data_IF_309117879546
#
_entry.id   IF_309117879546
#
_cell.length_a   1.000
_cell.length_b   1.000
_cell.length_c   1.000
_cell.angle_alpha   90.00
_cell.angle_beta   90.00
_cell.angle_gamma   90.00
#
_symmetry.space_group_name_H-M   'P 1'
#
loop_
_entity.id
_entity.type
_entity.pdbx_description
1 polymer ?
#
# COMPACT_ATOMS: atom_id res chain seq x y z
N UNK A 1 33.67 39.42 -15.53
CA UNK A 1 35.07 39.89 -16.62
C UNK A 1 34.70 38.99 -17.48
N UNK A 2 35.58 40.54 -18.69
CA UNK A 2 35.65 40.59 -20.40
C UNK A 2 36.19 39.63 -20.80
N UNK A 3 36.45 38.36 -20.68
CA UNK A 3 37.13 37.81 -21.62
C UNK A 3 36.61 37.57 -23.00
N UNK A 4 37.16 39.09 -23.75
CA UNK A 4 37.04 39.29 -24.91
C UNK A 4 38.32 38.03 -25.63
N UNK A 5 38.55 37.31 -25.89
CA UNK A 5 40.05 36.33 -27.23
C UNK A 5 40.49 37.53 -27.83
N UNK A 6 41.49 37.51 -28.05
CA UNK A 6 42.31 38.72 -29.28
C UNK A 6 42.14 38.92 -30.09
N UNK A 7 41.33 37.71 -30.63
CA UNK A 7 40.33 38.20 -32.12
C UNK A 7 39.64 38.91 -32.18
N UNK A 8 39.49 39.55 -31.20
CA UNK A 8 38.22 40.82 -31.27
C UNK A 8 38.20 41.63 -31.31
N UNK A 9 39.12 42.47 -31.28
CA UNK A 9 39.84 43.37 -30.61
C UNK A 9 39.30 44.94 -31.95
N UNK A 10 38.89 44.43 -33.31
CA UNK A 10 38.26 45.14 -33.98
C UNK A 10 37.08 45.22 -33.87
N UNK A 11 35.80 44.92 -32.60
CA UNK A 11 34.54 45.22 -32.80
C UNK A 11 34.33 46.03 -31.84
N UNK A 12 35.78 46.82 -31.35
CA UNK A 12 35.55 47.78 -30.36
C UNK A 12 35.01 48.90 -31.11
N UNK A 13 33.74 50.52 -30.89
CA UNK A 13 33.16 50.86 -31.43
C UNK A 13 34.12 52.04 -31.72
N UNK A 14 34.77 52.18 -33.03
CA UNK A 14 35.66 52.92 -33.46
C UNK A 14 35.73 53.41 -34.97
N UNK A 15 34.94 53.51 -35.07
CA UNK A 15 34.11 53.08 -36.58
C UNK A 15 32.61 54.20 -36.34
N UNK A 16 33.17 55.35 -37.24
CA UNK A 16 32.16 56.24 -36.68
C UNK A 16 30.62 56.06 -37.31
N UNK A 17 29.73 54.93 -37.03
CA UNK A 17 28.34 54.83 -38.04
C UNK A 17 27.60 53.74 -37.45
N UNK A 18 26.59 54.00 -37.44
CA UNK A 18 25.23 53.41 -37.21
C UNK A 18 25.33 51.89 -36.10
N UNK A 19 25.02 52.56 -34.49
CA UNK A 19 25.42 51.40 -33.80
C UNK A 19 23.88 50.02 -34.04
N UNK A 20 24.42 48.81 -34.20
CA UNK A 20 23.51 48.08 -33.42
C UNK A 20 23.64 47.35 -32.27
N UNK A 21 22.11 47.27 -31.82
CA UNK A 21 22.08 46.60 -30.23
C UNK A 21 20.89 45.25 -30.31
N UNK A 22 21.86 44.27 -30.12
CA UNK A 22 21.46 43.26 -30.23
C UNK A 22 20.81 42.79 -29.16
N UNK A 23 19.70 42.05 -29.30
CA UNK A 23 18.31 41.37 -28.16
C UNK A 23 19.03 41.29 -26.58
N UNK A 24 20.52 40.74 -26.45
CA UNK A 24 21.40 40.52 -25.44
C UNK A 24 21.75 42.12 -24.68
N UNK A 25 21.49 42.94 -25.37
CA UNK A 25 21.85 44.70 -25.15
C UNK A 25 23.24 45.35 -25.02
N UNK A 26 23.85 44.12 -25.98
CA UNK A 26 25.41 44.78 -26.37
C UNK A 26 25.13 45.48 -27.69
N UNK A 27 26.20 45.81 -27.87
CA UNK A 27 25.93 47.40 -29.30
C UNK A 27 27.78 47.33 -30.06
N UNK A 28 27.07 47.08 -30.82
CA UNK A 28 28.39 47.25 -32.07
C UNK A 28 28.17 47.73 -33.58
N UNK A 29 29.16 48.46 -34.30
CA UNK A 29 29.14 49.08 -35.38
C UNK A 29 28.83 47.84 -36.45
N UNK A 30 27.66 48.51 -37.13
CA UNK A 30 26.65 47.67 -38.15
C UNK A 30 28.03 46.59 -39.15
N UNK A 31 28.77 47.55 -39.30
CA UNK A 31 29.69 46.61 -40.32
C UNK A 31 30.67 45.91 -39.61
N UNK A 32 31.02 46.22 -38.40
CA UNK A 32 32.00 45.46 -37.71
C UNK A 32 31.27 43.62 -37.82
N UNK A 33 29.88 44.04 -37.12
CA UNK A 33 28.60 43.01 -36.18
C UNK A 33 28.09 42.38 -37.97
N UNK A 34 28.38 42.99 -38.98
CA UNK A 34 28.17 42.43 -40.58
C UNK A 34 29.34 41.54 -40.67
N UNK A 35 30.33 41.55 -40.78
CA UNK A 35 31.86 40.95 -40.94
C UNK A 35 31.69 40.02 -40.08
N UNK A 36 31.48 39.70 -38.39
CA UNK A 36 31.55 38.47 -37.43
C UNK A 36 30.98 38.02 -37.99
N UNK A 37 29.03 37.94 -38.34
CA UNK A 37 28.04 37.23 -38.85
C UNK A 37 28.45 36.62 -40.52
N UNK A 38 29.08 37.35 -40.85
CA UNK A 38 30.06 36.35 -41.69
C UNK A 38 30.98 35.23 -41.75
N UNK A 39 31.07 35.35 -40.98
CA UNK A 39 32.80 33.85 -40.41
C UNK A 39 31.41 33.37 -39.38
N UNK A 40 30.14 33.24 -39.17
CA UNK A 40 30.16 32.70 -37.91
C UNK A 40 28.18 32.65 -38.36
N UNK A 41 27.61 31.38 -38.87
CA UNK A 41 26.24 31.08 -39.43
C UNK A 41 25.21 31.02 -38.39
N UNK A 42 25.21 31.45 -36.82
CA UNK A 42 24.46 31.34 -36.08
C UNK A 42 24.04 32.74 -35.36
N UNK A 43 24.18 34.08 -36.03
CA UNK A 43 23.88 35.33 -35.57
C UNK A 43 23.97 35.50 -34.34
N UNK A 44 25.25 34.70 -33.65
CA UNK A 44 25.08 34.93 -31.90
C UNK A 44 26.09 36.31 -31.82
N UNK A 45 26.07 37.50 -30.78
CA UNK A 45 26.34 38.32 -30.12
C UNK A 45 28.17 37.63 -29.67
N UNK A 46 29.02 38.47 -30.76
CA UNK A 46 30.32 38.72 -30.32
C UNK A 46 30.90 38.64 -28.73
N UNK A 47 30.30 39.35 -27.80
CA UNK A 47 30.52 39.06 -26.54
C UNK A 47 30.16 38.29 -25.35
N UNK A 48 28.93 37.59 -26.29
CA UNK A 48 27.89 36.93 -24.70
C UNK A 48 27.50 35.50 -25.75
N UNK A 49 27.86 35.37 -27.15
CA UNK A 49 27.59 34.17 -27.84
C UNK A 49 25.96 33.58 -27.56
N UNK A 50 24.78 34.82 -27.11
CA UNK A 50 23.33 34.90 -27.32
C UNK A 50 22.98 34.76 -28.66
N UNK A 51 22.58 33.69 -29.39
CA UNK A 51 21.77 34.11 -30.67
C UNK A 51 20.59 34.98 -30.29
N UNK A 52 20.87 36.04 -31.59
CA UNK A 52 20.02 37.59 -31.42
C UNK A 52 18.85 37.12 -32.70
N UNK A 53 17.50 36.49 -32.02
CA UNK A 53 16.49 35.80 -32.71
C UNK A 53 15.55 37.16 -32.86
N UNK A 54 15.80 38.60 -33.09
CA UNK A 54 15.01 39.54 -33.96
C UNK A 54 15.61 39.62 -35.09
N UNK A 55 17.09 39.66 -35.55
CA UNK A 55 17.62 39.83 -36.89
C UNK A 55 17.85 38.62 -37.92
N UNK A 56 17.49 38.62 -38.87
CA UNK A 56 17.93 38.08 -40.50
C UNK A 56 18.99 37.91 -40.50
N UNK A 57 18.93 36.28 -40.43
CA UNK A 57 20.10 35.44 -40.61
C UNK A 57 20.94 35.90 -42.02
N UNK A 58 20.29 36.85 -43.23
CA UNK A 58 20.94 37.49 -44.27
C UNK A 58 20.93 38.45 -44.84
N UNK A 59 20.66 39.35 -43.80
CA UNK A 59 20.41 40.94 -44.01
C UNK A 59 21.08 41.60 -42.72
N UNK A 60 20.98 40.94 -42.09
CA UNK A 60 21.47 41.69 -40.34
C UNK A 60 20.27 42.71 -40.10
N UNK A 61 19.02 42.50 -40.66
CA UNK A 61 18.06 43.45 -40.37
C UNK A 61 16.90 43.08 -39.80
N UNK A 62 16.21 44.24 -39.03
CA UNK A 62 15.16 43.14 -38.07
C UNK A 62 13.74 42.23 -38.93
N UNK A 63 13.69 41.25 -38.20
CA UNK A 63 12.40 40.49 -38.47
C UNK A 63 11.32 41.41 -38.38
N UNK A 64 10.23 41.86 -39.14
CA UNK A 64 8.98 42.67 -39.27
C UNK A 64 8.31 42.19 -40.24
N UNK A 65 8.47 41.34 -40.55
CA UNK A 65 7.40 40.01 -41.25
C UNK A 65 7.48 38.53 -41.09
N UNK A 66 6.16 38.33 -41.04
CA UNK A 66 6.00 36.52 -41.35
C UNK A 66 5.81 35.71 -42.94
N UNK A 67 6.68 35.49 -43.28
CA UNK A 67 5.66 34.48 -44.50
C UNK A 67 4.83 33.23 -44.19
N UNK A 68 3.75 33.52 -44.82
CA UNK A 68 2.93 32.22 -44.31
C UNK A 68 3.18 30.78 -44.95
N UNK A 69 3.73 30.60 -46.10
CA UNK A 69 3.73 29.74 -46.74
C UNK A 69 4.77 28.90 -46.17
N UNK A 70 6.02 29.56 -45.84
CA UNK A 70 7.07 28.64 -45.19
C UNK A 70 7.33 28.70 -43.36
N UNK A 71 6.44 29.28 -42.74
CA UNK A 71 6.05 29.81 -41.53
C UNK A 71 7.18 29.84 -40.69
N UNK A 72 7.62 31.52 -41.24
CA UNK A 72 8.95 31.85 -40.51
C UNK A 72 8.65 33.03 -41.09
N UNK A 73 9.95 34.06 -39.73
CA UNK A 73 9.48 35.52 -39.80
C UNK A 73 10.94 36.05 -41.01
N UNK A 74 10.90 36.80 -41.41
CA UNK A 74 11.49 37.37 -42.33
C UNK A 74 11.79 38.95 -42.03
N UNK A 75 12.90 39.48 -42.75
CA UNK A 75 13.06 40.86 -42.57
C UNK A 75 12.38 41.37 -44.34
N UNK A 76 12.53 43.08 -44.67
CA UNK A 76 11.97 43.01 -45.35
C UNK A 76 12.29 43.28 -46.62
N UNK A 77 13.77 43.25 -46.66
CA UNK A 77 14.76 42.42 -48.03
C UNK A 77 14.89 41.13 -48.38
N UNK A 78 14.42 40.31 -47.32
CA UNK A 78 13.61 38.79 -47.66
C UNK A 78 12.87 38.62 -48.54
N UNK A 79 11.41 39.95 -48.25
CA UNK A 79 10.71 39.78 -48.93
C UNK A 79 10.50 39.89 -50.59
N UNK A 80 11.41 40.44 -51.20
CA UNK A 80 12.18 40.51 -52.59
C UNK A 80 12.82 39.92 -52.90
N UNK A 81 13.23 38.95 -52.01
CA UNK A 81 14.54 37.76 -52.66
C UNK A 81 13.49 36.65 -53.47
N UNK A 82 14.35 36.38 -54.24
CA UNK A 82 14.23 35.08 -55.19
C UNK A 82 13.26 33.67 -54.43
N UNK A 83 13.53 33.41 -53.08
CA UNK A 83 13.10 32.31 -52.00
C UNK A 83 11.91 33.03 -51.94
N UNK A 84 11.40 34.00 -52.03
CA UNK A 84 10.23 34.55 -51.38
C UNK A 84 9.18 34.95 -52.27
N UNK A 85 9.57 34.55 -53.66
CA UNK A 85 9.19 35.20 -54.72
C UNK A 85 6.99 34.89 -54.70
N UNK A 86 6.30 35.49 -54.80
CA UNK A 86 5.12 35.38 -54.95
C UNK A 86 4.05 34.54 -53.61
N UNK A 87 5.22 34.31 -52.25
CA UNK A 87 4.66 34.50 -50.94
C UNK A 87 3.89 35.22 -49.88
N UNK A 88 2.81 35.14 -49.38
CA UNK A 88 2.17 35.97 -48.57
C UNK A 88 2.93 36.16 -47.09
N UNK A 89 2.62 37.19 -47.09
CA UNK A 89 3.26 38.14 -45.77
C UNK A 89 2.63 38.30 -45.09
N UNK A 90 2.28 38.75 -43.84
CA UNK A 90 1.28 38.95 -42.70
C UNK A 90 3.00 40.05 -41.55
N UNK A 91 2.61 41.56 -41.26
CA UNK A 91 3.49 41.99 -40.07
C UNK A 91 3.52 40.89 -39.28
N UNK A 92 4.43 40.70 -38.17
CA UNK A 92 5.30 39.59 -37.42
C UNK A 92 4.26 40.12 -36.18
N UNK A 93 3.37 41.44 -35.90
CA UNK A 93 2.41 41.48 -34.86
C UNK A 93 1.16 40.62 -34.59
N UNK A 94 1.20 40.70 -36.20
CA UNK A 94 -0.19 39.96 -36.30
C UNK A 94 -0.74 38.75 -36.70
N UNK A 95 0.71 38.08 -37.30
CA UNK A 95 0.53 36.96 -37.23
C UNK A 95 0.84 35.81 -35.72
N UNK A 96 1.44 36.74 -35.41
CA UNK A 96 1.99 36.37 -33.60
C UNK A 96 0.65 36.47 -32.97
N UNK A 97 -0.57 37.12 -32.73
CA UNK A 97 -1.56 37.18 -32.81
C UNK A 97 -2.62 36.45 -32.91
N UNK A 98 -2.22 36.10 -34.17
CA UNK A 98 -3.48 34.78 -34.40
C UNK A 98 -2.89 33.53 -33.88
N UNK A 99 -1.62 33.78 -33.83
CA UNK A 99 -1.37 32.00 -33.32
C UNK A 99 -1.45 32.32 -31.68
N UNK A 100 -1.47 33.03 -30.80
CA UNK A 100 -1.49 33.12 -29.59
C UNK A 100 -2.75 32.98 -29.93
N UNK A 101 -3.94 33.11 -30.50
CA UNK A 101 -5.45 33.03 -30.22
C UNK A 101 -5.29 31.31 -30.24
N UNK A 102 -5.18 30.81 -31.41
CA UNK A 102 -5.07 29.67 -32.05
C UNK A 102 -4.57 28.46 -30.85
N UNK A 103 -3.02 28.60 -30.47
CA UNK A 103 -3.05 28.32 -28.85
C UNK A 103 -4.06 28.55 -27.99
N UNK A 104 -4.57 29.65 -27.70
CA UNK A 104 -5.52 30.00 -26.67
C UNK A 104 -6.74 28.77 -27.03
N UNK A 105 -7.11 29.28 -28.04
CA UNK A 105 -8.10 27.96 -28.49
C UNK A 105 -7.91 26.54 -28.27
N UNK A 106 -6.91 26.01 -28.47
CA UNK A 106 -6.25 24.48 -28.15
C UNK A 106 -6.18 24.27 -27.11
N UNK A 107 -5.55 25.61 -25.94
CA UNK A 107 -5.10 25.06 -24.27
C UNK A 107 -6.56 24.72 -23.69
N UNK A 108 -7.84 25.74 -24.09
CA UNK A 108 -9.00 25.41 -22.60
C UNK A 108 -9.20 24.41 -23.09
N UNK A 109 -9.50 23.19 -24.36
CA UNK A 109 -9.63 22.01 -24.29
C UNK A 109 -8.46 21.11 -22.97
N UNK A 110 -7.61 21.23 -22.91
CA UNK A 110 -6.03 20.97 -22.19
C UNK A 110 -6.67 21.41 -20.98
N UNK A 111 -6.37 22.13 -20.52
CA UNK A 111 -7.41 22.38 -19.40
C UNK A 111 -8.58 21.93 -19.08
N UNK A 112 -9.12 21.58 -19.47
CA UNK A 112 -10.51 20.91 -19.05
C UNK A 112 -10.31 20.02 -18.66
N UNK A 113 -9.48 19.18 -19.69
CA UNK A 113 -9.14 18.01 -19.59
C UNK A 113 -8.24 17.05 -18.41
N UNK A 114 -7.40 18.20 -18.21
CA UNK A 114 -6.34 18.45 -16.84
C UNK A 114 -7.42 18.51 -15.66
N UNK A 115 -8.56 19.15 -15.54
CA UNK A 115 -8.99 18.98 -14.40
C UNK A 115 -9.75 17.69 -14.19
N UNK A 116 -10.35 17.17 -15.23
CA UNK A 116 -11.35 15.95 -15.47
C UNK A 116 -10.36 14.89 -14.66
N UNK A 117 -9.12 14.84 -15.38
CA UNK A 117 -8.19 13.59 -15.29
C UNK A 117 -8.05 13.85 -13.24
N UNK A 118 -7.47 14.85 -13.06
CA UNK A 118 -7.69 15.02 -11.50
C UNK A 118 -8.89 14.65 -10.86
N UNK A 119 -10.14 15.26 -11.03
CA UNK A 119 -11.04 14.33 -10.24
C UNK A 119 -11.17 12.77 -10.72
N UNK A 120 -11.13 12.31 -11.76
CA UNK A 120 -10.72 10.66 -11.62
C UNK A 120 -9.62 10.28 -10.99
N UNK A 121 -8.70 11.09 -10.89
CA UNK A 121 -7.59 10.13 -10.06
C UNK A 121 -7.62 10.45 -8.63
N UNK A 122 -8.74 11.79 -7.64
CA UNK A 122 -9.14 11.74 -6.63
C UNK A 122 -10.53 10.79 -6.32
N UNK A 123 -11.15 9.92 -7.36
CA UNK A 123 -12.03 8.92 -7.04
C UNK A 123 -11.21 7.61 -6.92
N UNK A 124 -10.63 7.52 -7.36
CA UNK A 124 -9.08 6.33 -7.79
C UNK A 124 -8.72 6.12 -6.17
N UNK A 125 -8.61 7.17 -5.84
CA UNK A 125 -7.28 7.27 -4.35
C UNK A 125 -8.11 7.12 -3.53
N UNK A 126 -9.24 7.93 -3.27
CA UNK A 126 -11.07 7.86 -2.33
C UNK A 126 -11.32 6.29 -2.53
N UNK A 127 -11.42 5.19 -3.82
CA UNK A 127 -11.56 4.06 -3.68
C UNK A 127 -10.91 2.73 -3.19
N UNK A 128 -9.87 3.45 -3.00
CA UNK A 128 -8.30 2.45 -3.17
C UNK A 128 -8.40 2.75 -1.51
N UNK A 129 -8.79 4.11 -0.92
CA UNK A 129 -9.00 3.93 0.94
C UNK A 129 -10.15 3.13 0.96
N UNK A 130 -11.77 3.17 0.89
CA UNK A 130 -12.10 2.55 0.82
C UNK A 130 -12.41 0.70 0.79
N UNK A 131 -11.35 0.38 -0.13
CA UNK A 131 -11.43 -0.92 -0.23
C UNK A 131 -10.04 -1.35 0.80
N UNK A 132 -9.43 -0.32 1.49
CA UNK A 132 -8.51 -1.19 2.55
C UNK A 132 -9.25 -1.12 3.36
N UNK A 133 -10.20 -0.19 4.27
CA UNK A 133 -10.88 0.02 5.31
C UNK A 133 -12.20 -1.17 5.30
N UNK A 134 -12.71 -1.35 4.07
CA UNK A 134 -13.62 -2.76 4.12
C UNK A 134 -12.87 -4.33 4.40
N UNK A 135 -11.66 -4.04 3.82
CA UNK A 135 -10.88 -5.41 4.15
C UNK A 135 -10.46 -5.35 5.33
N UNK A 136 -10.10 -4.36 6.27
CA UNK A 136 -10.01 -4.65 7.91
C UNK A 136 -10.95 -5.06 8.23
N UNK A 137 -12.39 -4.40 8.15
CA UNK A 137 -13.31 -4.74 8.89
C UNK A 137 -14.25 -5.78 8.78
N UNK A 138 -14.05 -6.05 7.86
CA UNK A 138 -14.29 -7.99 7.32
C UNK A 138 -13.19 -8.44 8.41
N UNK A 139 -12.12 -8.52 7.82
CA UNK A 139 -11.40 -9.05 9.04
C UNK A 139 -11.25 -9.35 10.17
N UNK A 140 -11.52 -8.13 10.65
CA UNK A 140 -11.92 -8.26 12.33
C UNK A 140 -13.64 -8.93 12.50
N UNK A 141 -14.49 -8.42 11.66
CA UNK A 141 -15.94 -9.24 11.71
C UNK A 141 -15.62 -10.60 11.86
N UNK A 142 -14.65 -11.33 10.88
CA UNK A 142 -14.75 -12.80 10.67
C UNK A 142 -13.66 -13.14 12.73
N UNK A 143 -12.46 -12.23 12.73
CA UNK A 143 -11.87 -12.55 14.21
C UNK A 143 -12.77 -12.70 14.93
N UNK A 144 -13.84 -12.22 15.17
CA UNK A 144 -14.63 -11.43 16.25
C UNK A 144 -15.52 -13.27 16.26
N UNK A 145 -16.00 -13.30 15.18
CA UNK A 145 -16.88 -14.81 14.92
C UNK A 145 -16.46 -16.03 15.44
N UNK A 146 -14.86 -16.60 14.83
CA UNK A 146 -14.20 -17.25 15.35
C UNK A 146 -13.97 -17.21 16.84
N UNK A 147 -13.53 -16.11 17.21
CA UNK A 147 -13.48 -16.04 18.79
C UNK A 147 -14.45 -16.26 19.54
N UNK A 148 -15.51 -16.35 19.34
CA UNK A 148 -16.92 -16.86 20.01
C UNK A 148 -17.30 -18.01 19.73
N UNK A 149 -17.13 -18.94 18.71
CA UNK A 149 -16.68 -20.20 17.93
C UNK A 149 -15.73 -20.82 18.82
N UNK A 150 -14.72 -20.37 19.43
CA UNK A 150 -13.42 -21.08 20.55
C UNK A 150 -14.07 -20.79 21.83
N UNK A 151 -14.70 -19.58 22.18
CA UNK A 151 -15.26 -19.51 23.61
C UNK A 151 -15.96 -20.22 23.48
N UNK A 152 -16.91 -20.53 22.56
CA UNK A 152 -18.27 -22.15 23.30
C UNK A 152 -17.75 -23.50 22.86
N UNK A 153 -16.31 -23.62 22.05
CA UNK A 153 -16.37 -24.67 22.60
C UNK A 153 -15.19 -25.23 23.90
N UNK A 154 -14.81 -24.31 24.31
CA UNK A 154 -14.16 -24.20 25.52
C UNK A 154 -15.20 -24.50 26.70
N UNK A 155 -15.76 -23.64 26.62
CA UNK A 155 -16.98 -23.78 27.51
C UNK A 155 -18.25 -25.16 27.42
N UNK A 156 -18.60 -25.55 26.51
CA UNK A 156 -18.48 -26.94 25.98
C UNK A 156 -18.13 -27.88 26.24
N UNK A 157 -16.77 -27.66 26.31
CA UNK A 157 -15.57 -29.14 26.37
C UNK A 157 -15.45 -29.21 27.82
N UNK A 158 -15.24 -27.91 28.86
CA UNK A 158 -15.08 -27.57 30.54
C UNK A 158 -16.69 -28.34 31.05
N UNK A 159 -17.63 -28.56 30.61
CA UNK A 159 -18.77 -29.06 30.97
C UNK A 159 -18.90 -30.41 30.89
N UNK A 160 -18.50 -31.20 29.71
CA UNK A 160 -18.13 -32.25 29.35
C UNK A 160 -17.52 -33.30 30.34
N UNK A 161 -16.40 -32.16 30.83
CA UNK A 161 -15.23 -32.89 31.28
C UNK A 161 -15.61 -33.22 32.82
N UNK A 162 -16.14 -32.11 33.21
CA UNK A 162 -16.78 -31.96 34.67
C UNK A 162 -17.82 -32.65 34.88
N UNK A 163 -18.99 -33.01 33.82
CA UNK A 163 -19.53 -34.41 33.84
C UNK A 163 -19.36 -35.53 34.03
N UNK A 164 -18.36 -36.14 33.01
CA UNK A 164 -17.13 -37.26 33.17
C UNK A 164 -16.41 -37.27 34.35
N UNK A 165 -15.93 -36.51 35.08
CA UNK A 165 -14.99 -36.70 36.50
C UNK A 165 -16.09 -36.94 37.40
N UNK A 166 -17.68 -35.90 37.63
CA UNK A 166 -18.59 -36.89 38.52
C UNK A 166 -19.20 -38.03 38.25
N UNK A 167 -19.17 -38.43 36.82
CA UNK A 167 -19.90 -39.63 36.60
C UNK A 167 -18.92 -41.03 37.37
N UNK A 168 -17.47 -40.73 36.91
CA UNK A 168 -16.03 -41.23 37.61
C UNK A 168 -16.38 -40.96 39.07
N UNK A 169 -15.91 -40.16 40.01
CA UNK A 169 -15.99 -39.88 41.19
C UNK A 169 -17.26 -41.10 41.43
N UNK A 170 -18.69 -41.13 41.36
CA UNK A 170 -20.14 -41.68 41.38
C UNK A 170 -19.59 -43.20 41.39
N UNK A 171 -19.15 -43.19 40.36
CA UNK A 171 -19.01 -45.26 39.94
C UNK A 171 -18.02 -45.62 41.20
N UNK A 172 -16.42 -44.51 41.41
CA UNK A 172 -15.75 -44.84 42.17
C UNK A 172 -16.32 -45.19 43.41
N UNK A 173 -17.00 -44.39 44.11
CA UNK A 173 -17.45 -43.78 45.51
C UNK A 173 -18.46 -45.47 45.65
N UNK A 174 -19.47 -45.78 44.61
CA UNK A 174 -20.25 -46.93 44.68
C UNK A 174 -19.32 -47.85 44.50
N UNK A 175 -18.50 -48.44 43.92
CA UNK A 175 -17.93 -49.53 43.99
C UNK A 175 -16.57 -49.81 45.86
N UNK A 176 -16.31 -48.53 46.24
CA UNK A 176 -15.91 -48.29 47.25
C UNK A 176 -16.64 -48.95 48.61
N UNK A 177 -17.87 -48.61 48.29
CA UNK A 177 -19.21 -48.83 49.36
C UNK A 177 -19.67 -50.33 49.09
N UNK A 178 -19.85 -50.92 47.88
CA UNK A 178 -19.91 -52.22 47.84
C UNK A 178 -18.74 -53.33 48.16
N UNK A 179 -17.04 -52.81 48.09
CA UNK A 179 -16.07 -53.29 48.59
C UNK A 179 -16.16 -53.53 50.02
N UNK A 180 -16.62 -52.40 50.55
CA UNK A 180 -16.21 -52.52 52.03
C UNK A 180 -17.72 -52.99 52.83
N UNK A 181 -18.87 -53.22 52.34
CA UNK A 181 -20.05 -54.17 52.70
C UNK A 181 -19.34 -55.86 52.09
N UNK A 182 -18.40 -55.73 51.00
CA UNK A 182 -18.06 -57.42 51.11
C UNK A 182 -17.36 -57.93 51.87
N UNK A 183 -16.28 -56.75 52.34
CA UNK A 183 -15.72 -57.28 53.00
C UNK A 183 -16.00 -57.33 54.48
N UNK A 184 -16.90 -56.74 55.53
CA UNK A 184 -17.58 -56.52 56.38
C UNK A 184 -18.20 -58.37 56.07
N UNK A 185 -19.25 -58.68 55.25
CA UNK A 185 -19.61 -59.41 55.31
C UNK A 185 -18.54 -60.95 55.25
N UNK A 186 -17.03 -60.90 54.71
CA UNK A 186 -16.31 -61.65 54.50
C UNK A 186 -15.56 -61.96 56.34
N UNK A 187 -16.01 -60.39 56.84
CA UNK A 187 -15.41 -60.98 58.50
C UNK A 187 -15.87 -61.77 59.14
N UNK A 188 -17.75 -61.37 58.97
CA UNK A 188 -18.50 -61.73 59.48
C UNK A 188 -18.76 -63.09 59.30
N UNK A 189 -18.70 -63.66 58.30
CA UNK A 189 -18.39 -65.35 57.91
C UNK A 189 -17.35 -65.77 58.46
N UNK A 190 -16.17 -65.33 58.67
CA UNK A 190 -14.98 -65.65 58.73
C UNK A 190 -14.96 -65.99 60.15
N UNK A 191 -15.54 -64.74 61.05
CA UNK A 191 -15.71 -64.96 62.31
C UNK A 191 -16.49 -66.00 62.91
N UNK A 192 -17.49 -66.11 62.14
CA UNK A 192 -18.94 -67.21 62.24
C UNK A 192 -17.71 -69.14 61.91
N UNK A 193 -17.19 -68.95 60.80
CA UNK A 193 -16.34 -70.47 60.64
C UNK A 193 -15.76 -70.87 61.81
N UNK A 194 -14.53 -69.58 62.09
CA UNK A 194 -13.87 -69.89 63.31
C UNK A 194 -14.13 -70.31 64.59
N UNK A 195 -15.75 -69.53 65.24
CA UNK A 195 -16.59 -69.66 66.46
C UNK A 195 -16.79 -70.87 66.29
N UNK A 196 -17.42 -72.02 64.96
CA UNK A 196 -17.96 -72.67 64.62
C UNK A 196 -16.86 -74.00 64.97
N UNK A 197 -15.53 -73.65 64.42
CA UNK A 197 -14.43 -74.55 64.31
C UNK A 197 -14.03 -74.79 65.64
N UNK A 198 -13.92 -73.25 66.34
CA UNK A 198 -13.60 -74.15 68.24
C UNK A 198 -14.53 -74.80 68.91
N UNK A 199 -15.77 -74.54 69.06
CA UNK A 199 -16.98 -75.48 69.54
C UNK A 199 -16.44 -77.19 68.98
N UNK A 200 -16.20 -77.25 67.73
CA UNK A 200 -16.24 -78.39 67.28
C UNK A 200 -14.93 -78.83 68.16
N UNK A 201 -13.90 -77.96 68.29
CA UNK A 201 -13.16 -78.29 69.02
C UNK A 201 -12.57 -78.61 71.01
N UNK A 202 -13.92 -77.87 71.40
CA UNK A 202 -14.19 -77.80 72.97
C UNK A 202 -15.13 -79.21 73.61
N UNK A 203 -14.78 -79.49 74.80
CA UNK A 203 -15.13 -80.80 75.62
C UNK A 203 -16.59 -81.23 75.33
N UNK A 204 -16.53 -82.88 74.74
CA UNK A 204 -18.32 -83.20 74.62
C UNK A 204 -19.36 -82.36 75.38
N UNK A 205 -19.10 -82.39 77.25
CA UNK A 205 -20.27 -81.56 77.52
C UNK A 205 -20.62 -79.97 77.07
N UNK A 206 -19.51 -79.64 76.70
CA UNK A 206 -19.75 -78.17 76.15
C UNK A 206 -20.13 -78.05 74.85
N UNK A 207 -20.40 -78.91 73.91
CA UNK A 207 -20.53 -79.02 72.72
C UNK A 207 -22.22 -79.48 72.70
N UNK A 208 -22.34 -80.46 73.78
CA UNK A 208 -24.12 -80.54 73.56
C UNK A 208 -24.71 -79.33 74.39
N UNK A 209 -24.24 -78.64 75.61
CA UNK A 209 -25.09 -77.30 75.99
C UNK A 209 -24.97 -76.49 74.61
N UNK A 210 -24.36 -76.13 73.88
CA UNK A 210 -24.43 -75.32 73.41
C UNK A 210 -24.73 -75.21 72.02
N UNK A 211 -25.01 -76.44 71.45
CA UNK A 211 -25.26 -76.95 69.86
C UNK A 211 -26.50 -76.45 69.50
N UNK A 212 -27.52 -76.31 69.96
CA UNK A 212 -28.78 -75.89 70.00
C UNK A 212 -28.62 -74.70 69.23
N UNK A 213 -27.62 -73.33 69.83
CA UNK A 213 -28.03 -71.84 69.89
C UNK A 213 -26.73 -72.00 68.81
N UNK A 214 -25.61 -72.70 68.57
CA UNK A 214 -24.91 -72.44 67.62
C UNK A 214 -25.31 -72.62 65.92
N UNK A 215 -25.84 -74.33 66.18
CA UNK A 215 -26.92 -75.22 64.81
C UNK A 215 -27.70 -73.76 64.15
N UNK A 216 -28.50 -72.76 64.79
CA UNK A 216 -29.28 -71.60 64.64
C UNK A 216 -28.51 -70.91 64.03
N UNK A 217 -27.84 -70.54 64.80
CA UNK A 217 -26.82 -69.13 64.37
C UNK A 217 -25.99 -69.16 62.99
N UNK A 218 -26.00 -70.40 62.46
CA UNK A 218 -25.01 -71.26 61.28
C UNK A 218 -25.84 -70.95 60.07
N UNK A 219 -27.05 -71.86 60.49
CA UNK A 219 -28.61 -71.71 59.39
C UNK A 219 -28.72 -70.46 59.33
N UNK A 220 -29.09 -69.52 60.27
CA UNK A 220 -29.44 -67.90 59.88
C UNK A 220 -28.61 -67.27 58.40
N UNK A 221 -26.91 -67.38 59.01
CA UNK A 221 -26.57 -66.73 57.61
C UNK A 221 -26.16 -67.31 56.15
N UNK A 222 -26.01 -69.05 56.62
CA UNK A 222 -25.98 -69.59 55.24
C UNK A 222 -27.49 -69.48 54.34
N UNK A 223 -28.50 -68.93 55.05
CA UNK A 223 -29.72 -68.70 54.48
C UNK A 223 -29.88 -66.84 53.69
N UNK A 224 -28.84 -65.82 54.28
CA UNK A 224 -28.66 -64.68 53.72
C UNK A 224 -27.98 -64.05 52.67
N UNK A 225 -27.56 -65.04 52.41
CA UNK A 225 -26.32 -64.44 51.23
C UNK A 225 -26.69 -65.23 49.98
#
# INVERSE_FOLDING_TARGET
ENSLTEDNKHLKTRCGSDPVILSCSHSFCRDCLKTWWRQTPTHDCPLCRKRSSSLCSFHSEKLKLFCLDHQQPVCLICRHSKKHSNHRFRPIDEAAQEHREELQETLEPLKKKLKVSEQVKGKFDQTAEHIKVQAHHTERQIKEQFEKLHQFLIKEEEVRMAALRKEEEQKTGMMKEKMEALSRGIADLSDTVRATENQLSAKDLQVILSFHFSKTQVYWFGSSL
#
